data_IF_064652511663
#
_entry.id   IF_064652511663
#
_cell.length_a   1.000
_cell.length_b   1.000
_cell.length_c   1.000
_cell.angle_alpha   90.00
_cell.angle_beta   90.00
_cell.angle_gamma   90.00
#
_symmetry.space_group_name_H-M   'P 1'
#
loop_
_entity.id
_entity.type
_entity.pdbx_description
1 polymer ?
#
# COMPACT_ATOMS: atom_id res chain seq x y z
N UNK A 1 -96.15 -5.85 -14.01
CA UNK A 1 -95.10 -6.51 -13.32
C UNK A 1 -93.88 -6.71 -14.12
N UNK A 2 -93.44 -6.65 -15.19
CA UNK A 2 -92.27 -6.49 -16.05
C UNK A 2 -91.21 -5.62 -15.69
N UNK A 3 -91.62 -3.96 -15.37
CA UNK A 3 -90.96 -3.05 -15.11
C UNK A 3 -90.34 -3.29 -14.03
N UNK A 4 -90.79 -3.59 -12.78
CA UNK A 4 -90.07 -3.77 -11.56
C UNK A 4 -89.17 -5.03 -11.43
N UNK A 5 -89.18 -5.58 -12.08
CA UNK A 5 -88.40 -6.86 -12.51
C UNK A 5 -87.04 -6.45 -13.12
N UNK A 6 -87.45 -5.60 -14.27
CA UNK A 6 -86.11 -5.15 -14.85
C UNK A 6 -85.23 -4.24 -14.20
N UNK A 7 -86.07 -3.40 -13.30
CA UNK A 7 -85.26 -1.94 -12.39
C UNK A 7 -84.47 -3.15 -11.07
N UNK A 8 -85.29 -4.30 -10.89
CA UNK A 8 -84.41 -4.95 -9.76
C UNK A 8 -83.40 -5.82 -10.27
N UNK A 9 -83.38 -6.47 -11.41
CA UNK A 9 -82.49 -7.29 -11.60
C UNK A 9 -81.32 -6.12 -12.38
N UNK A 10 -81.46 -4.81 -12.67
CA UNK A 10 -80.63 -3.89 -13.01
C UNK A 10 -79.67 -3.22 -11.75
N UNK A 11 -80.39 -3.10 -11.11
CA UNK A 11 -79.86 -3.02 -9.30
C UNK A 11 -78.44 -4.16 -8.80
N UNK A 12 -79.09 -5.07 -8.93
CA UNK A 12 -78.32 -6.48 -8.74
C UNK A 12 -77.12 -6.28 -9.71
N UNK A 13 -77.61 -6.62 -10.83
CA UNK A 13 -75.66 -6.23 -11.43
C UNK A 13 -74.77 -5.24 -11.67
N UNK A 14 -75.98 -3.78 -10.71
CA UNK A 14 -75.02 -2.78 -10.65
C UNK A 14 -74.56 -3.19 -9.06
N UNK A 15 -74.92 -3.37 -8.31
CA UNK A 15 -74.22 -3.69 -7.28
C UNK A 15 -73.54 -4.43 -7.10
N UNK A 16 -73.27 -5.86 -8.11
CA UNK A 16 -72.64 -6.64 -8.19
C UNK A 16 -70.91 -6.28 -8.49
N UNK A 17 -71.44 -5.40 -10.33
CA UNK A 17 -70.34 -4.85 -10.26
C UNK A 17 -69.75 -3.85 -9.68
N UNK A 18 -70.20 -2.93 -8.83
CA UNK A 18 -69.70 -2.22 -7.92
C UNK A 18 -68.57 -2.88 -6.58
N UNK A 19 -69.07 -4.36 -6.15
CA UNK A 19 -68.73 -4.40 -5.48
C UNK A 19 -67.38 -5.22 -6.09
N UNK A 20 -67.25 -5.78 -7.31
CA UNK A 20 -65.96 -6.27 -7.80
C UNK A 20 -65.18 -5.53 -8.24
N UNK A 21 -65.42 -4.35 -8.41
CA UNK A 21 -64.52 -3.12 -8.92
C UNK A 21 -64.03 -2.67 -7.28
N UNK A 22 -64.76 -2.95 -6.36
CA UNK A 22 -64.10 -2.16 -5.00
C UNK A 22 -63.09 -3.45 -4.42
N UNK A 23 -63.28 -4.56 -4.45
CA UNK A 23 -62.50 -5.77 -4.42
C UNK A 23 -61.46 -5.73 -5.50
N UNK A 24 -61.41 -5.42 -6.64
CA UNK A 24 -60.34 -5.31 -7.28
C UNK A 24 -59.18 -4.38 -7.06
N UNK A 25 -60.13 -3.09 -6.26
CA UNK A 25 -59.33 -2.10 -6.02
C UNK A 25 -58.05 -2.18 -4.67
N UNK A 26 -59.36 -3.09 -3.97
CA UNK A 26 -58.76 -3.38 -2.63
C UNK A 26 -57.54 -4.49 -2.53
N UNK A 27 -58.22 -5.18 -3.56
CA UNK A 27 -56.63 -6.43 -4.24
C UNK A 27 -55.42 -5.67 -4.56
N UNK A 28 -55.56 -4.79 -5.47
CA UNK A 28 -54.03 -4.01 -6.04
C UNK A 28 -53.62 -3.21 -4.94
N UNK A 29 -54.68 -2.67 -4.31
CA UNK A 29 -54.10 -1.71 -3.08
C UNK A 29 -53.16 -2.32 -2.18
N UNK A 30 -53.56 -3.45 -1.96
CA UNK A 30 -52.80 -4.39 -0.87
C UNK A 30 -51.76 -5.13 -1.54
N UNK A 31 -51.82 -5.58 -2.28
CA UNK A 31 -50.39 -6.25 -3.49
C UNK A 31 -49.53 -4.65 -3.42
N UNK A 32 -49.62 -3.65 -3.70
CA UNK A 32 -48.90 -2.63 -3.79
C UNK A 32 -47.71 -2.41 -2.18
N UNK A 33 -49.01 -2.32 -1.52
CA UNK A 33 -48.51 -1.97 0.02
C UNK A 33 -47.23 -3.48 0.23
N UNK A 34 -47.79 -4.36 0.01
CA UNK A 34 -47.00 -5.47 -0.11
C UNK A 34 -45.75 -5.47 -0.44
N UNK A 35 -45.50 -5.24 -1.63
CA UNK A 35 -44.21 -4.77 -2.65
C UNK A 35 -43.87 -3.87 -1.85
N UNK A 36 -44.64 -2.60 -1.64
CA UNK A 36 -43.20 -1.40 -0.93
C UNK A 36 -42.61 -2.33 0.41
N UNK A 37 -43.43 -2.73 1.25
CA UNK A 37 -43.28 -3.08 2.82
C UNK A 37 -41.90 -4.23 1.81
N UNK A 38 -42.05 -5.42 1.21
CA UNK A 38 -41.09 -6.12 0.44
C UNK A 38 -39.70 -5.19 0.28
N UNK A 39 -39.86 -4.15 -0.66
CA UNK A 39 -38.93 -3.32 -1.21
C UNK A 39 -37.95 -2.44 -0.32
N UNK A 40 -38.82 -2.15 1.06
CA UNK A 40 -37.85 -1.06 2.13
C UNK A 40 -37.76 -2.01 2.88
N UNK A 41 -38.20 -3.12 2.83
CA UNK A 41 -36.97 -4.27 4.17
C UNK A 41 -35.97 -5.08 3.24
N UNK A 42 -35.98 -5.41 1.94
CA UNK A 42 -34.96 -5.72 1.25
C UNK A 42 -33.34 -3.92 1.21
N UNK A 43 -34.13 -3.27 1.06
CA UNK A 43 -33.38 -2.14 0.96
C UNK A 43 -33.09 -1.53 2.31
N UNK A 44 -33.76 -1.77 3.19
CA UNK A 44 -32.80 -1.15 4.88
C UNK A 44 -32.05 -2.39 5.16
N UNK A 45 -32.36 -3.74 4.91
CA UNK A 45 -31.32 -4.55 5.50
C UNK A 45 -30.10 -5.41 4.68
N UNK A 46 -29.43 -4.78 3.69
CA UNK A 46 -28.50 -4.11 3.20
C UNK A 46 -27.34 -3.19 3.73
N UNK A 47 -26.37 -4.31 3.79
CA UNK A 47 -25.58 -3.13 5.05
C UNK A 47 -24.60 -2.73 4.19
N UNK A 48 -24.51 -2.31 2.84
CA UNK A 48 -23.77 -0.97 2.17
C UNK A 48 -24.75 0.38 2.46
N UNK A 49 -24.37 1.48 2.65
CA UNK A 49 -24.96 2.47 2.67
C UNK A 49 -25.54 2.79 1.28
N UNK A 50 -26.39 2.72 1.44
CA UNK A 50 -27.21 3.38 0.01
C UNK A 50 -28.49 5.02 -0.21
N UNK A 51 -27.72 5.29 -1.20
CA UNK A 51 -28.87 6.84 -1.80
C UNK A 51 -29.28 6.47 -3.38
N UNK A 52 -30.43 7.07 -3.56
CA UNK A 52 -30.91 7.54 -4.52
C UNK A 52 -30.67 8.62 -4.72
N UNK A 53 -30.04 9.06 -6.33
CA UNK A 53 -30.21 10.70 -5.98
C UNK A 53 -30.24 11.07 -7.45
N UNK A 54 -31.30 12.15 -7.86
CA UNK A 54 -31.84 13.07 -8.83
C UNK A 54 -30.67 13.73 -10.00
N UNK A 55 -31.06 14.16 -10.48
CA UNK A 55 -30.49 14.93 -11.85
C UNK A 55 -28.93 16.01 -10.83
N UNK A 56 -29.77 16.84 -10.13
CA UNK A 56 -29.56 17.53 -9.26
C UNK A 56 -28.34 17.20 -8.03
N UNK A 57 -28.64 16.09 -7.96
CA UNK A 57 -28.18 15.58 -6.70
C UNK A 57 -28.46 15.77 -5.65
N UNK A 58 -30.33 15.91 -5.40
CA UNK A 58 -30.65 15.94 -4.67
C UNK A 58 -31.01 14.80 -4.12
N UNK A 59 -30.91 14.44 -2.73
CA UNK A 59 -31.35 12.87 -2.09
C UNK A 59 -32.93 12.39 -1.94
N UNK A 60 -33.63 11.48 -3.40
CA UNK A 60 -34.63 10.81 -3.16
C UNK A 60 -34.81 10.14 -2.37
N UNK A 61 -34.40 9.05 -2.11
CA UNK A 61 -34.32 7.82 -0.88
C UNK A 61 -32.44 7.26 -0.87
N UNK A 62 -32.76 7.00 0.98
CA UNK A 62 -31.79 6.53 1.70
C UNK A 62 -31.98 5.81 2.59
N UNK A 63 -31.36 4.32 2.35
CA UNK A 63 -31.33 2.85 3.37
C UNK A 63 -30.64 3.59 4.91
N UNK A 64 -31.47 2.38 5.93
CA UNK A 64 -31.06 2.57 7.43
C UNK A 64 -29.55 2.77 7.20
N UNK A 65 -28.76 2.05 5.91
CA UNK A 65 -27.26 2.15 6.57
C UNK A 65 -26.64 3.17 6.22
N UNK A 66 -26.95 4.12 5.47
CA UNK A 66 -26.54 5.34 4.72
C UNK A 66 -26.85 6.21 5.97
N UNK A 67 -28.26 6.40 6.71
CA UNK A 67 -28.65 7.13 7.87
C UNK A 67 -27.61 6.78 8.96
N UNK A 68 -27.17 5.54 9.20
CA UNK A 68 -26.21 5.27 10.47
C UNK A 68 -24.68 5.75 10.10
N UNK A 69 -24.76 5.56 8.82
CA UNK A 69 -22.86 5.68 8.52
C UNK A 69 -22.55 7.19 8.58
N UNK A 70 -24.06 8.14 7.77
CA UNK A 70 -23.43 9.52 8.27
C UNK A 70 -24.26 10.11 9.29
N UNK A 71 -24.95 9.18 10.21
CA UNK A 71 -25.96 9.83 11.72
C UNK A 71 -26.69 11.11 11.82
N UNK A 72 -27.10 10.95 10.31
CA UNK A 72 -28.66 11.74 10.44
C UNK A 72 -29.76 10.76 9.91
N UNK A 73 -31.22 11.54 10.55
CA UNK A 73 -32.14 10.54 10.34
C UNK A 73 -32.65 10.89 8.74
N UNK A 74 -33.37 9.93 8.07
CA UNK A 74 -34.25 9.92 6.80
C UNK A 74 -34.60 11.26 6.09
N UNK A 75 -35.40 11.90 7.23
CA UNK A 75 -36.14 13.05 6.90
C UNK A 75 -34.99 14.14 6.69
N UNK A 76 -33.78 14.18 7.23
CA UNK A 76 -33.32 15.10 7.06
C UNK A 76 -32.19 15.39 6.01
N UNK A 77 -31.83 13.80 5.51
CA UNK A 77 -31.54 13.92 4.66
C UNK A 77 -32.04 14.43 3.02
N UNK A 78 -33.14 14.08 3.26
CA UNK A 78 -34.23 14.46 1.82
C UNK A 78 -34.70 15.64 1.87
N UNK A 79 -33.98 16.57 2.67
CA UNK A 79 -34.14 18.06 2.94
C UNK A 79 -32.83 18.86 1.90
N UNK A 80 -31.55 17.76 1.99
CA UNK A 80 -30.25 17.95 1.75
C UNK A 80 -29.79 18.32 0.40
N UNK A 81 -28.78 18.57 -0.40
CA UNK A 81 -28.22 17.89 -1.34
C UNK A 81 -27.15 17.00 -1.09
N UNK A 82 -26.70 16.40 -1.57
CA UNK A 82 -25.33 14.96 -1.36
C UNK A 82 -24.26 15.88 -1.40
N UNK A 83 -24.11 17.83 -1.62
CA UNK A 83 -23.00 18.51 -1.76
C UNK A 83 -22.42 18.48 -0.14
N UNK A 84 -23.56 18.48 0.44
CA UNK A 84 -23.63 19.25 2.13
C UNK A 84 -22.96 18.15 3.05
N UNK A 85 -22.66 16.50 2.24
CA UNK A 85 -21.90 15.57 3.03
C UNK A 85 -20.87 15.39 2.40
N UNK A 86 -20.42 15.62 1.19
CA UNK A 86 -18.98 16.01 0.91
C UNK A 86 -17.61 16.36 1.39
N UNK A 87 -16.83 16.00 1.35
CA UNK A 87 -15.63 17.15 2.04
C UNK A 87 -15.36 17.93 0.87
N UNK A 88 -15.31 19.21 0.84
CA UNK A 88 -15.72 20.52 -0.23
C UNK A 88 -14.38 19.78 -1.32
N UNK A 89 -13.11 19.57 -0.89
CA UNK A 89 -11.90 19.24 -1.66
C UNK A 89 -12.49 17.98 -2.51
N UNK A 90 -12.83 17.56 -2.42
CA UNK A 90 -13.22 16.03 -3.51
C UNK A 90 -14.29 16.13 -4.16
N UNK A 91 -15.53 17.27 -3.82
CA UNK A 91 -16.19 17.70 -4.60
C UNK A 91 -16.11 18.03 -5.98
N UNK A 92 -15.12 18.31 -6.87
CA UNK A 92 -15.23 18.93 -8.27
C UNK A 92 -14.85 17.63 -8.88
N UNK A 93 -13.98 16.67 -7.97
CA UNK A 93 -13.62 15.17 -9.22
C UNK A 93 -15.00 14.70 -8.95
N UNK A 94 -15.97 14.62 -7.86
CA UNK A 94 -16.97 13.72 -7.61
C UNK A 94 -18.24 14.31 -8.78
N UNK A 95 -18.26 15.41 -8.53
CA UNK A 95 -18.99 16.29 -9.57
C UNK A 95 -18.90 15.41 -10.99
N UNK A 96 -18.01 15.36 -11.67
CA UNK A 96 -17.40 15.21 -12.73
C UNK A 96 -17.97 14.10 -13.52
N UNK A 97 -17.36 12.79 -12.67
CA UNK A 97 -17.71 11.10 -11.97
C UNK A 97 -19.41 11.06 -12.20
N UNK A 98 -20.05 11.72 -11.22
CA UNK A 98 -21.44 11.82 -11.11
C UNK A 98 -22.17 12.22 -12.66
N UNK A 99 -21.46 13.20 -13.18
CA UNK A 99 -22.13 13.70 -14.94
C UNK A 99 -21.88 12.62 -15.66
N UNK A 100 -20.89 11.93 -15.89
CA UNK A 100 -20.39 11.08 -16.51
C UNK A 100 -21.08 9.96 -16.56
N UNK A 101 -21.47 9.41 -15.15
CA UNK A 101 -22.30 8.04 -14.90
C UNK A 101 -23.58 7.82 -15.19
N UNK A 102 -24.23 9.67 -14.61
CA UNK A 102 -25.72 9.78 -15.39
C UNK A 102 -26.04 9.56 -16.27
N UNK A 103 -25.63 10.17 -17.70
CA UNK A 103 -25.57 9.65 -18.73
C UNK A 103 -25.13 8.25 -19.26
N UNK A 104 -23.81 7.68 -19.15
CA UNK A 104 -23.78 6.12 -19.60
C UNK A 104 -24.68 5.29 -18.76
N UNK A 105 -24.85 5.25 -18.21
CA UNK A 105 -25.24 4.49 -17.51
C UNK A 105 -24.65 3.05 -16.73
N UNK A 106 -22.92 3.10 -17.14
CA UNK A 106 -21.66 2.71 -16.77
C UNK A 106 -21.31 2.59 -15.13
N UNK A 107 -21.58 2.01 -14.35
CA UNK A 107 -21.31 1.86 -12.81
C UNK A 107 -19.85 2.05 -12.87
N UNK A 108 -19.28 3.67 -11.81
CA UNK A 108 -18.13 3.15 -11.27
C UNK A 108 -18.23 3.07 -10.08
N UNK A 109 -16.45 3.31 -9.41
CA UNK A 109 -16.30 2.69 -8.03
C UNK A 109 -14.56 3.56 -7.84
N UNK A 110 -14.51 4.24 -6.55
CA UNK A 110 -14.13 5.42 -6.10
C UNK A 110 -13.86 5.48 -4.67
N UNK A 111 -13.29 6.41 -3.82
CA UNK A 111 -12.97 6.57 -2.92
C UNK A 111 -13.64 7.88 -2.99
N UNK A 112 -14.16 8.16 -1.58
CA UNK A 112 -14.78 9.44 -1.11
C UNK A 112 -14.70 9.93 0.28
N UNK A 113 -14.69 10.96 0.66
CA UNK A 113 -14.51 11.14 1.80
C UNK A 113 -15.84 12.27 2.45
N UNK A 114 -17.12 11.94 3.25
CA UNK A 114 -17.95 12.44 3.72
C UNK A 114 -17.61 12.61 5.01
N UNK A 115 -18.86 14.07 5.55
CA UNK A 115 -18.58 14.13 6.86
C UNK A 115 -20.42 13.77 7.51
N UNK A 116 -19.77 13.49 8.93
CA UNK A 116 -21.50 12.93 9.59
C UNK A 116 -21.63 14.08 10.07
N UNK A 117 -23.15 13.77 11.00
CA UNK A 117 -23.65 15.08 11.81
C UNK A 117 -22.91 15.58 12.84
N UNK A 118 -22.23 14.67 13.08
CA UNK A 118 -21.24 15.57 14.28
C UNK A 118 -19.65 16.10 13.70
N UNK A 119 -20.05 16.58 12.49
CA UNK A 119 -18.28 16.90 11.73
C UNK A 119 -17.22 16.02 12.02
N UNK A 120 -17.46 14.52 12.16
CA UNK A 120 -16.65 13.77 11.86
C UNK A 120 -16.36 13.23 10.18
N UNK A 121 -15.43 12.75 10.26
CA UNK A 121 -14.67 12.50 8.70
C UNK A 121 -15.40 10.85 8.20
N UNK A 122 -15.74 10.44 7.41
CA UNK A 122 -15.85 9.06 7.03
C UNK A 122 -15.88 8.60 5.96
N UNK A 123 -14.35 8.22 5.83
CA UNK A 123 -13.48 7.10 4.62
C UNK A 123 -14.72 6.10 4.26
N UNK A 124 -15.08 6.26 2.91
CA UNK A 124 -15.75 5.27 2.15
C UNK A 124 -15.67 5.33 0.85
N UNK A 125 -15.46 3.96 0.10
CA UNK A 125 -15.86 3.41 -0.86
C UNK A 125 -17.03 3.74 -1.05
N UNK A 126 -16.83 4.73 -3.10
CA UNK A 126 -18.22 4.70 -3.11
C UNK A 126 -18.62 4.11 -4.69
N UNK A 127 -19.28 3.38 -4.73
CA UNK A 127 -20.13 2.77 -5.76
C UNK A 127 -21.20 3.30 -6.85
N UNK A 128 -21.49 4.10 -7.93
CA UNK A 128 -22.34 4.56 -8.48
C UNK A 128 -22.53 4.15 -10.03
N UNK A 129 -24.47 3.83 -10.39
CA UNK A 129 -24.76 3.57 -11.53
C UNK A 129 -25.72 4.66 -11.57
N UNK A 130 -26.33 4.92 -13.00
CA UNK A 130 -27.13 5.77 -13.80
C UNK A 130 -28.37 4.38 -13.72
N UNK A 131 -29.69 5.19 -12.97
CA UNK A 131 -30.48 3.92 -13.97
C UNK A 131 -31.85 4.96 -13.78
N UNK A 132 -32.82 4.36 -15.02
CA UNK A 132 -33.99 5.33 -15.36
C UNK A 132 -35.47 4.44 -14.80
N UNK A 133 -35.89 5.56 -14.44
CA UNK A 133 -37.34 4.97 -13.48
C UNK A 133 -38.53 5.97 -14.06
N UNK A 134 -39.39 5.53 -14.53
CA UNK A 134 -40.69 6.11 -15.31
C UNK A 134 -40.14 7.57 -16.01
N UNK A 135 -39.55 7.33 -17.06
CA UNK A 135 -38.72 8.31 -17.49
C UNK A 135 -37.67 9.22 -17.13
N UNK A 136 -37.79 9.42 -15.70
CA UNK A 136 -36.64 10.03 -15.24
C UNK A 136 -34.91 9.54 -15.23
N UNK A 137 -34.30 10.06 -14.84
CA UNK A 137 -32.77 9.64 -14.30
C UNK A 137 -32.41 9.75 -13.36
N UNK A 138 -32.02 8.57 -12.65
CA UNK A 138 -31.73 8.50 -11.12
C UNK A 138 -29.92 8.17 -10.88
N UNK A 139 -29.15 8.67 -9.92
CA UNK A 139 -28.13 8.00 -9.62
C UNK A 139 -28.29 6.81 -8.83
N UNK A 140 -28.01 5.67 -8.48
CA UNK A 140 -27.75 5.14 -7.26
C UNK A 140 -26.96 4.61 -7.04
N UNK A 141 -26.19 5.29 -5.87
CA UNK A 141 -25.00 4.96 -5.25
C UNK A 141 -24.89 4.61 -4.11
N UNK A 142 -23.68 3.41 -3.96
CA UNK A 142 -23.26 2.77 -2.81
C UNK A 142 -22.20 3.36 -2.36
N UNK A 143 -22.44 3.47 0.10
CA UNK A 143 -20.97 3.65 0.12
C UNK A 143 -20.70 2.35 1.07
N UNK A 144 -19.28 1.70 1.50
CA UNK A 144 -19.00 0.96 2.31
C UNK A 144 -18.10 2.01 2.91
N UNK A 145 -18.09 1.92 4.34
CA UNK A 145 -17.10 2.64 5.32
C UNK A 145 -15.95 1.88 5.10
N UNK A 146 -14.78 2.46 5.12
CA UNK A 146 -13.42 1.79 4.61
C UNK A 146 -12.07 2.24 5.87
N UNK A 147 -12.84 2.89 7.02
CA UNK A 147 -12.21 3.60 7.78
C UNK A 147 -11.07 2.98 8.89
N UNK A 148 -11.98 1.87 8.93
CA UNK A 148 -11.25 0.76 9.71
C UNK A 148 -10.18 -0.10 8.91
N UNK A 149 -9.84 -0.58 7.22
CA UNK A 149 -9.00 -0.69 6.61
C UNK A 149 -8.18 0.38 6.56
N UNK A 150 -8.43 1.80 6.07
CA UNK A 150 -7.86 2.66 6.05
C UNK A 150 -6.75 2.48 7.61
N UNK A 151 -7.38 2.47 8.89
CA UNK A 151 -6.32 2.75 9.74
C UNK A 151 -5.44 1.35 10.34
N UNK A 152 -5.71 0.21 10.11
CA UNK A 152 -4.84 -1.05 9.46
C UNK A 152 -3.87 -1.10 8.78
N UNK A 153 -4.08 -0.12 7.39
CA UNK A 153 -3.27 0.24 6.60
C UNK A 153 -2.05 1.19 7.39
N UNK A 154 -2.61 2.57 7.64
CA UNK A 154 -1.62 2.96 8.29
C UNK A 154 -1.05 2.66 9.70
N UNK A 155 -1.29 1.95 10.09
CA UNK A 155 -0.85 0.96 11.35
C UNK A 155 0.33 0.07 10.87
N UNK A 156 -0.05 -0.69 9.81
CA UNK A 156 0.80 -1.45 9.12
C UNK A 156 1.98 -0.57 8.84
N UNK A 157 1.65 0.31 7.84
CA UNK A 157 2.72 1.20 7.28
C UNK A 157 3.83 1.80 8.32
N UNK A 158 3.39 2.30 9.87
CA UNK A 158 3.91 3.06 10.58
C UNK A 158 4.77 1.65 11.19
N UNK A 159 4.18 0.81 11.34
CA UNK A 159 5.38 -0.44 12.00
C UNK A 159 6.39 -0.81 10.91
N UNK A 160 6.03 -0.68 9.93
CA UNK A 160 6.85 -1.40 8.72
C UNK A 160 8.11 -0.30 8.64
N UNK A 161 7.87 1.07 8.85
CA UNK A 161 8.75 2.08 9.06
C UNK A 161 9.68 2.45 10.05
N UNK A 162 8.88 2.06 11.27
CA UNK A 162 9.92 1.77 12.39
C UNK A 162 11.01 0.29 12.74
N UNK A 163 10.33 -0.84 12.03
CA UNK A 163 11.21 -1.59 11.46
C UNK A 163 12.00 -1.42 10.50
N UNK A 164 11.76 -0.85 9.61
CA UNK A 164 12.95 -0.29 8.33
C UNK A 164 14.04 0.59 9.14
N UNK A 165 13.29 1.31 10.34
CA UNK A 165 14.77 2.00 10.60
C UNK A 165 15.57 1.57 11.65
N UNK A 166 14.72 0.52 12.31
CA UNK A 166 15.65 -0.47 13.86
C UNK A 166 16.95 -1.20 12.73
N UNK A 167 15.99 -1.84 11.94
CA UNK A 167 17.11 -2.68 10.42
C UNK A 167 18.32 -1.91 10.50
N UNK A 168 18.52 -0.42 9.68
CA UNK A 168 19.36 0.26 9.58
C UNK A 168 20.08 0.44 10.39
N UNK A 169 19.51 0.73 11.94
CA UNK A 169 20.40 1.17 13.05
C UNK A 169 21.31 0.05 13.87
N UNK A 170 20.61 -1.27 13.55
CA UNK A 170 21.02 -2.82 14.01
C UNK A 170 22.78 -3.18 12.60
N UNK A 171 22.26 -2.84 11.54
CA UNK A 171 23.10 -2.63 10.74
C UNK A 171 24.49 -1.75 10.77
N UNK A 172 24.22 -0.64 11.20
CA UNK A 172 25.32 0.17 11.83
C UNK A 172 25.72 -0.02 12.62
N UNK A 173 25.29 -0.03 13.92
CA UNK A 173 25.81 -0.93 15.61
C UNK A 173 26.85 -2.44 14.77
N UNK A 174 26.20 -3.00 13.96
CA UNK A 174 27.27 -4.10 13.57
C UNK A 174 28.30 -3.85 12.59
N UNK A 175 28.19 -2.88 12.45
CA UNK A 175 29.27 -2.13 11.45
C UNK A 175 30.65 -1.59 12.29
N UNK A 176 30.21 -0.85 13.29
CA UNK A 176 30.92 -0.41 14.19
C UNK A 176 31.49 -1.53 14.91
N UNK A 177 30.71 -2.39 15.35
CA UNK A 177 31.99 -3.65 16.12
C UNK A 177 32.63 -4.49 15.74
N UNK A 178 32.36 -4.37 14.33
CA UNK A 178 33.13 -5.23 13.38
C UNK A 178 34.29 -4.35 12.85
N UNK A 179 34.26 -3.12 13.05
CA UNK A 179 35.48 -2.27 12.93
C UNK A 179 36.32 -2.15 14.12
N UNK A 180 35.72 -2.58 15.02
CA UNK A 180 36.25 -2.93 16.42
C UNK A 180 37.11 -3.61 16.50
N UNK A 181 36.48 -5.09 16.35
CA UNK A 181 37.63 -6.05 16.15
C UNK A 181 38.29 -6.01 15.39
N UNK A 182 38.26 -5.38 14.01
CA UNK A 182 39.59 -5.43 13.09
C UNK A 182 40.65 -4.62 13.81
N UNK A 183 40.39 -3.36 14.44
CA UNK A 183 41.01 -2.63 14.65
C UNK A 183 41.85 -3.03 15.69
N UNK A 184 41.56 -3.92 17.00
CA UNK A 184 41.51 -4.51 18.29
C UNK A 184 42.90 -5.89 17.66
N UNK A 185 42.21 -6.16 16.62
CA UNK A 185 43.09 -7.74 16.33
C UNK A 185 44.86 -6.63 15.24
N UNK A 186 44.67 -5.78 14.63
CA UNK A 186 45.75 -5.40 13.77
C UNK A 186 46.45 -4.34 14.70
N UNK A 187 46.11 -3.47 15.53
CA UNK A 187 46.87 -2.59 16.49
C UNK A 187 47.29 -3.09 17.99
N UNK A 188 46.08 -4.23 18.52
CA UNK A 188 46.90 -4.83 19.57
C UNK A 188 47.37 -6.39 19.58
N UNK A 189 46.69 -7.20 18.45
CA UNK A 189 47.06 -8.69 18.95
C UNK A 189 47.99 -9.23 18.12
N UNK A 190 47.86 -8.34 16.57
CA UNK A 190 49.40 -8.80 15.47
C UNK A 190 50.56 -8.31 16.01
N UNK A 191 50.62 -6.98 16.68
CA UNK A 191 52.13 -6.55 17.38
C UNK A 191 52.67 -7.73 18.22
N UNK A 192 51.66 -8.51 19.05
CA UNK A 192 51.74 -9.61 20.17
C UNK A 192 52.32 -10.52 19.59
N UNK A 193 51.57 -11.15 18.45
CA UNK A 193 52.30 -12.32 17.95
C UNK A 193 52.95 -11.76 17.00
N UNK A 194 53.48 -10.89 16.51
CA UNK A 194 54.64 -10.68 16.03
C UNK A 194 56.25 -10.60 16.83
N UNK A 195 56.10 -10.01 18.05
CA UNK A 195 56.96 -10.43 19.43
C UNK A 195 57.56 -11.36 19.39
N UNK A 196 56.32 -12.67 19.77
CA UNK A 196 56.38 -13.91 20.31
C UNK A 196 57.00 -14.59 19.51
N UNK A 197 57.30 -14.27 17.83
CA UNK A 197 57.55 -14.84 16.56
C UNK A 197 59.43 -14.69 16.59
N UNK A 198 60.11 -14.33 17.62
CA UNK A 198 61.40 -13.27 17.41
C UNK A 198 62.20 -15.11 18.25
N UNK A 199 63.41 -15.10 18.31
CA UNK A 199 64.55 -15.84 17.92
C UNK A 199 64.33 -17.00 19.61
N UNK A 200 63.88 -15.98 20.63
CA UNK A 200 64.19 -16.80 21.88
C UNK A 200 62.89 -17.44 22.33
N UNK A 201 62.17 -18.47 21.37
CA UNK A 201 61.98 -19.92 21.25
C UNK A 201 60.43 -20.00 21.81
N UNK A 202 59.77 -19.34 22.17
CA UNK A 202 57.91 -19.44 22.68
C UNK A 202 57.12 -20.14 21.89
N UNK A 203 57.36 -20.09 20.52
CA UNK A 203 56.27 -20.54 19.59
C UNK A 203 57.50 -20.69 17.77
N UNK A 204 57.18 -22.06 17.63
CA UNK A 204 57.38 -22.25 16.16
C UNK A 204 57.05 -21.50 15.38
N UNK A 205 57.76 -21.33 14.33
CA UNK A 205 57.57 -20.23 12.76
C UNK A 205 56.26 -20.73 11.93
N UNK A 206 56.15 -22.02 12.52
CA UNK A 206 55.17 -22.72 11.91
C UNK A 206 53.51 -22.52 12.38
N UNK A 207 53.72 -22.69 13.77
CA UNK A 207 52.43 -21.69 14.49
C UNK A 207 52.23 -20.33 14.79
N UNK A 208 53.01 -19.32 14.82
CA UNK A 208 53.47 -18.36 14.25
C UNK A 208 52.22 -18.10 13.32
N UNK A 209 52.79 -18.34 11.96
CA UNK A 209 52.08 -18.14 10.52
C UNK A 209 50.61 -19.03 10.50
N UNK A 210 50.21 -20.39 11.01
CA UNK A 210 48.49 -20.40 11.13
C UNK A 210 48.13 -19.39 12.55
N UNK A 211 48.37 -18.75 13.19
CA UNK A 211 47.98 -17.77 14.30
C UNK A 211 47.92 -16.94 13.23
N UNK A 212 48.57 -16.36 12.79
CA UNK A 212 48.50 -15.21 11.79
C UNK A 212 47.72 -15.10 11.11
N UNK A 213 47.32 -16.35 10.51
CA UNK A 213 46.34 -16.61 9.25
C UNK A 213 45.25 -16.62 9.79
N UNK A 214 45.07 -17.44 11.17
CA UNK A 214 43.79 -17.69 11.84
C UNK A 214 43.20 -15.99 12.39
N UNK A 215 43.77 -14.94 12.91
CA UNK A 215 43.68 -13.61 12.83
C UNK A 215 43.28 -12.79 11.72
N UNK A 216 44.17 -12.95 10.90
CA UNK A 216 43.76 -12.35 9.96
C UNK A 216 42.70 -13.05 9.06
N UNK A 217 42.38 -13.98 8.98
CA UNK A 217 41.10 -14.89 9.01
C UNK A 217 39.76 -13.91 9.63
N UNK A 218 40.31 -13.82 10.79
CA UNK A 218 38.57 -13.62 11.92
C UNK A 218 38.89 -11.55 11.92
N UNK A 219 39.85 -11.44 10.94
CA UNK A 219 39.63 -9.95 11.18
C UNK A 219 38.64 -9.33 9.70
N UNK A 220 39.44 -10.51 8.59
CA UNK A 220 38.12 -10.30 7.32
C UNK A 220 37.09 -10.56 7.72
N UNK A 221 36.41 -11.84 8.54
CA UNK A 221 35.26 -11.98 8.57
C UNK A 221 34.53 -11.21 9.64
N UNK A 222 34.98 -10.62 10.22
CA UNK A 222 34.61 -9.34 11.28
C UNK A 222 34.56 -8.03 10.94
N UNK A 223 34.78 -7.78 9.71
CA UNK A 223 35.06 -6.43 9.01
C UNK A 223 35.75 -5.87 8.68
N UNK A 224 36.87 -6.68 8.67
CA UNK A 224 38.51 -6.42 8.20
C UNK A 224 38.34 -5.86 6.64
N UNK A 225 37.87 -6.04 5.88
CA UNK A 225 37.21 -5.90 4.36
C UNK A 225 36.97 -3.88 5.16
N UNK A 226 36.09 -3.90 5.51
CA UNK A 226 35.43 -2.78 5.66
C UNK A 226 36.65 -1.43 5.95
N UNK A 227 37.46 -1.72 7.09
CA UNK A 227 38.56 -1.22 7.13
C UNK A 227 39.87 -1.06 6.48
N UNK A 228 40.11 -2.14 6.03
CA UNK A 228 40.76 -2.29 4.33
C UNK A 228 40.21 -1.32 3.28
N UNK A 229 39.46 -1.33 3.33
CA UNK A 229 38.35 -0.49 2.23
C UNK A 229 38.27 1.08 2.74
N UNK A 230 38.64 1.51 4.21
CA UNK A 230 38.74 2.80 4.58
C UNK A 230 40.45 3.14 3.97
N UNK A 231 41.33 2.38 4.08
CA UNK A 231 42.40 2.52 3.31
C UNK A 231 42.45 3.22 2.48
N UNK A 232 41.44 2.95 1.56
CA UNK A 232 41.75 2.74 -0.24
C UNK A 232 41.40 4.61 -0.64
N UNK A 233 41.81 5.21 -1.33
CA UNK A 233 42.04 6.78 -2.01
C UNK A 233 40.67 6.64 -2.33
N UNK A 234 39.60 7.83 -2.80
CA UNK A 234 38.80 7.03 -3.75
C UNK A 234 38.58 6.84 -4.71
N UNK A 235 40.30 7.27 -5.42
CA UNK A 235 40.25 6.53 -6.86
C UNK A 235 40.65 5.36 -6.93
N UNK A 236 40.72 4.79 -5.82
CA UNK A 236 40.66 3.21 -5.64
C UNK A 236 39.47 2.19 -5.36
N UNK A 237 38.70 3.24 -4.57
CA UNK A 237 37.41 3.05 -4.63
C UNK A 237 36.76 2.55 -5.73
N UNK A 238 36.53 4.08 -6.38
CA UNK A 238 35.98 3.80 -7.53
C UNK A 238 36.32 2.81 -8.36
N UNK A 239 37.89 2.03 -8.85
CA UNK A 239 37.97 1.40 -9.31
C UNK A 239 37.74 -0.33 -8.74
N UNK A 240 36.89 -0.35 -7.57
CA UNK A 240 36.90 -1.20 -6.92
C UNK A 240 35.55 -1.81 -7.24
N UNK A 241 34.45 -0.89 -7.49
CA UNK A 241 33.10 -0.74 -7.98
C UNK A 241 33.28 -1.23 -9.41
N UNK A 242 33.82 -0.21 -10.03
CA UNK A 242 33.70 -1.06 -11.37
C UNK A 242 34.44 -2.29 -11.58
N UNK A 243 35.45 -2.68 -11.41
CA UNK A 243 35.80 -4.30 -10.99
C UNK A 243 34.68 -5.12 -10.55
N UNK A 244 33.85 -5.12 -9.59
CA UNK A 244 32.79 -5.44 -8.43
C UNK A 244 31.80 -5.25 -9.62
N UNK A 245 31.20 -4.48 -10.27
CA UNK A 245 29.96 -4.57 -11.43
C UNK A 245 30.71 -5.41 -12.59
N UNK A 246 32.02 -6.22 -12.64
CA UNK A 246 32.63 -6.68 -13.72
C UNK A 246 32.83 -6.54 -14.67
N UNK A 247 33.63 -5.16 -15.00
CA UNK A 247 34.26 -4.09 -15.72
C UNK A 247 35.92 -5.11 -15.37
N UNK A 248 36.48 -5.81 -17.09
CA UNK A 248 37.83 -5.69 -17.18
C UNK A 248 38.67 -4.63 -17.11
N UNK A 249 39.95 -4.95 -16.93
CA UNK A 249 41.09 -4.06 -16.36
C UNK A 249 41.01 -2.72 -17.76
N UNK A 250 40.82 -3.40 -18.89
CA UNK A 250 40.40 -2.49 -20.18
C UNK A 250 39.32 -1.73 -20.28
N UNK A 251 38.32 -1.88 -19.84
CA UNK A 251 36.47 -1.50 -19.60
C UNK A 251 36.91 -0.94 -18.38
N UNK A 252 37.71 -0.42 -17.48
CA UNK A 252 37.76 0.26 -15.98
C UNK A 252 38.62 1.70 -16.58
N UNK A 253 39.99 1.35 -17.67
CA UNK A 253 40.72 1.87 -18.32
C UNK A 253 39.59 3.12 -19.24
N UNK A 254 39.09 2.67 -19.80
CA UNK A 254 37.95 3.57 -20.68
C UNK A 254 37.28 4.24 -20.27
N UNK A 255 36.58 3.83 -18.89
CA UNK A 255 35.54 4.28 -18.32
C UNK A 255 36.31 5.86 -17.24
N UNK A 256 37.24 5.56 -17.07
CA UNK A 256 38.40 6.49 -16.14
C UNK A 256 39.03 7.43 -16.73
N UNK A 257 38.98 7.11 -18.39
CA UNK A 257 39.68 7.73 -19.29
C UNK A 257 41.36 7.72 -18.02
N UNK A 258 41.64 6.56 -17.95
CA UNK A 258 43.24 6.45 -17.72
C UNK A 258 43.56 5.31 -18.57
N UNK A 259 45.32 5.33 -18.55
CA UNK A 259 46.12 4.05 -19.20
C UNK A 259 45.85 2.75 -18.60
N UNK A 260 45.74 1.58 -19.34
CA UNK A 260 45.63 0.08 -18.65
C UNK A 260 46.81 -0.05 -18.14
N UNK A 261 47.82 0.62 -18.15
CA UNK A 261 49.00 0.01 -17.10
C UNK A 261 48.38 1.30 -16.04
N UNK A 262 47.82 2.04 -16.00
CA UNK A 262 47.69 3.04 -14.87
C UNK A 262 46.98 2.47 -13.99
N UNK A 263 45.90 1.54 -14.68
CA UNK A 263 44.90 0.63 -13.80
C UNK A 263 45.01 -0.50 -13.24
N UNK A 264 46.23 -1.06 -13.23
CA UNK A 264 46.86 -2.34 -13.30
C UNK A 264 48.03 -1.87 -11.83
N UNK A 265 48.56 -0.87 -12.11
CA UNK A 265 49.01 -0.01 -10.98
C UNK A 265 48.35 0.63 -9.85
N UNK A 266 47.07 1.02 -10.14
CA UNK A 266 46.20 1.09 -8.80
C UNK A 266 45.62 -0.72 -8.36
N UNK A 267 45.21 -1.42 -9.12
CA UNK A 267 45.36 -3.12 -8.77
C UNK A 267 46.19 -3.28 -8.07
N UNK A 268 47.60 -3.05 -7.97
CA UNK A 268 48.66 -3.65 -7.35
C UNK A 268 48.64 -2.97 -6.12
N UNK A 269 48.19 -1.65 -6.07
CA UNK A 269 48.12 -0.65 -4.53
C UNK A 269 47.15 -1.21 -3.99
N UNK A 270 45.57 -2.05 -4.70
CA UNK A 270 44.79 -2.06 -4.13
C UNK A 270 44.68 -3.80 -3.25
N UNK A 271 45.58 -4.57 -3.78
CA UNK A 271 45.83 -5.45 -3.27
C UNK A 271 46.53 -5.66 -2.46
N UNK A 272 47.60 -5.12 -2.03
CA UNK A 272 48.58 -4.82 -0.85
C UNK A 272 47.75 -4.02 0.02
N UNK A 273 47.29 -2.63 -0.23
CA UNK A 273 46.06 -2.20 1.09
C UNK A 273 45.18 -3.95 1.56
N UNK A 274 44.57 -3.87 0.53
CA UNK A 274 43.53 -5.28 1.06
C UNK A 274 44.13 -6.14 1.65
N UNK A 275 45.73 -6.56 1.31
CA UNK A 275 46.73 -7.66 2.00
C UNK A 275 46.19 -8.70 1.21
N UNK A 276 45.70 -9.27 -0.03
CA UNK A 276 45.84 -9.84 -1.06
C UNK A 276 47.11 -10.80 -1.50
N UNK A 277 47.58 -11.31 -0.94
CA UNK A 277 49.20 -11.44 -1.27
C UNK A 277 49.06 -13.23 -2.22
N UNK A 278 48.59 -13.84 -2.29
CA UNK A 278 48.54 -14.64 -3.46
C UNK A 278 47.97 -14.15 -4.86
N UNK A 279 48.79 -14.30 -5.78
CA UNK A 279 48.60 -13.96 -6.99
C UNK A 279 47.20 -15.28 -7.74
N UNK A 280 47.24 -16.03 -7.43
CA UNK A 280 45.71 -16.75 -7.95
C UNK A 280 44.59 -16.09 -7.32
N UNK A 281 44.51 -15.51 -6.17
CA UNK A 281 43.15 -14.73 -5.89
C UNK A 281 42.67 -13.32 -7.14
N UNK A 282 41.47 -13.88 -7.72
CA UNK A 282 40.82 -12.45 -8.69
C UNK A 282 41.14 -11.33 -7.82
N UNK A 283 41.15 -10.54 -7.86
CA UNK A 283 40.75 -9.18 -6.87
C UNK A 283 39.52 -9.18 -7.32
N UNK A 284 38.82 -9.35 -8.82
CA UNK A 284 37.29 -8.84 -9.08
C UNK A 284 36.51 -9.88 -8.32
N UNK A 285 37.04 -11.11 -8.44
CA UNK A 285 35.57 -12.60 -7.49
C UNK A 285 35.92 -11.80 -6.11
N UNK A 286 37.52 -11.38 -5.69
CA UNK A 286 37.20 -11.41 -4.30
C UNK A 286 36.47 -10.59 -3.78
N UNK A 287 36.27 -8.79 -4.27
CA UNK A 287 35.42 -8.02 -4.22
C UNK A 287 33.86 -8.49 -4.19
N UNK A 288 33.49 -9.41 -4.92
CA UNK A 288 32.16 -9.96 -5.40
C UNK A 288 31.84 -10.57 -4.42
N UNK A 289 32.57 -11.12 -3.41
CA UNK A 289 32.18 -12.53 -2.53
C UNK A 289 32.48 -11.69 -1.21
N UNK A 290 32.56 -10.20 -1.26
CA UNK A 290 33.02 -9.36 -0.20
C UNK A 290 31.28 -8.82 0.51
N UNK A 291 30.83 -9.74 0.82
CA UNK A 291 29.35 -9.03 0.85
C UNK A 291 29.57 -8.35 2.79
#
# INVERSE_FOLDING_TARGET
MNILLIVLGLTVVFTVLAASVIAAVLLHSKRMRESERRFRLLFDSVFDAILLLDENRGIVDANQSFCNLVGYEKKELLARPLDDLVVRERWPALREEFGRNLTSGIGFLGETVLVDKSGKVVYAELGGKGIRLNGSTYLLASFRDIGRRIEAENALRKKNTAMSELLTHLEEEKMKYRLQIARLIEETIMPIVNRLANPDGSLSVAQCEALKKGLKDLAISSGGMVYALGKLTPREVEICNLLKSGKSTKGVAETLNLSKMTVDKYRQNIRRKLVITSKEVNLASFLKNSR
#
